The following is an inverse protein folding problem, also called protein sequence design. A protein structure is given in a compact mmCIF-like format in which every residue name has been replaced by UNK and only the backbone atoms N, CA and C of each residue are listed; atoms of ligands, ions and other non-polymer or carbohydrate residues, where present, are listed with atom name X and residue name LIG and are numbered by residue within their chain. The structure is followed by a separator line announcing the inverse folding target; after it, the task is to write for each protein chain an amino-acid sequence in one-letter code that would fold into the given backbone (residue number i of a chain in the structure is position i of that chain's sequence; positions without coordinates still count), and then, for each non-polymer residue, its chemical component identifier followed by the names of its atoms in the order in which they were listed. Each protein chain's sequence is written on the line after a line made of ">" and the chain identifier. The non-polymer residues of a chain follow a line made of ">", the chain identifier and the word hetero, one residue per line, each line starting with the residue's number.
data_IF_484382000248
#
_entry.id   IF_484382000248
#
_cell.length_a   1.000
_cell.length_b   1.000
_cell.length_c   1.000
_cell.angle_alpha   90.00
_cell.angle_beta   90.00
_cell.angle_gamma   90.00
#
_symmetry.space_group_name_H-M   'P 1'
#
loop_
_entity.id
_entity.type
_entity.pdbx_description
1 polymer ?
#
# COMPACT_ATOMS: atom_id res chain seq x y z
N UNK A 1 6.19 5.04 33.14
CA UNK A 1 6.16 5.20 31.85
C UNK A 1 6.10 3.79 31.27
N UNK A 2 5.36 2.95 30.42
CA UNK A 2 5.06 2.05 29.51
C UNK A 2 6.50 1.25 29.30
N UNK A 3 6.73 0.03 30.04
CA UNK A 3 8.03 -0.33 29.48
C UNK A 3 8.33 -0.60 27.82
N UNK A 4 9.34 0.00 27.24
CA UNK A 4 9.29 0.05 25.63
C UNK A 4 9.07 -0.98 24.96
N UNK A 5 7.63 -1.76 24.48
CA UNK A 5 7.58 -2.37 23.88
C UNK A 5 6.67 -2.08 22.72
N UNK A 6 6.71 -2.41 21.57
CA UNK A 6 5.83 -2.24 20.14
C UNK A 6 5.39 -3.84 19.94
N UNK A 7 3.70 -3.11 19.60
CA UNK A 7 3.08 -3.47 19.20
C UNK A 7 2.49 -3.80 18.03
N UNK A 8 2.59 -4.24 16.46
CA UNK A 8 2.24 -4.58 15.63
C UNK A 8 1.18 -4.89 15.13
N UNK A 9 0.20 -3.98 14.42
CA UNK A 9 -1.36 -4.81 14.21
C UNK A 9 -1.21 -5.01 12.51
N UNK A 10 -1.69 -6.23 11.98
CA UNK A 10 -1.49 -6.48 10.71
C UNK A 10 -2.81 -7.37 10.30
N UNK A 11 -3.20 -7.57 8.87
CA UNK A 11 -4.88 -8.53 8.54
C UNK A 11 -4.28 -9.34 7.78
N UNK A 12 -2.95 -8.67 7.16
CA UNK A 12 -2.45 -9.89 5.96
C UNK A 12 -0.87 -9.57 5.82
N UNK A 13 0.07 -10.16 4.97
CA UNK A 13 0.84 -9.64 4.78
C UNK A 13 1.36 -8.74 3.73
N UNK A 14 0.79 -8.57 3.47
CA UNK A 14 1.05 -7.19 2.42
C UNK A 14 1.04 -5.92 3.45
N UNK A 15 0.00 -6.08 4.58
CA UNK A 15 -0.04 -4.88 5.66
C UNK A 15 1.72 -5.57 6.65
N UNK A 16 1.59 -6.74 6.98
CA UNK A 16 3.02 -6.97 7.58
C UNK A 16 4.02 -7.04 7.03
N UNK A 17 4.43 -6.96 5.56
CA UNK A 17 5.16 -6.17 5.40
C UNK A 17 5.79 -4.95 5.08
N UNK A 18 4.73 -4.34 5.36
CA UNK A 18 5.10 -2.90 5.00
C UNK A 18 5.19 -2.27 6.45
N UNK A 19 4.84 -2.68 7.28
CA UNK A 19 5.07 -2.39 8.88
C UNK A 19 6.82 -3.30 9.76
N UNK A 20 7.44 -3.76 8.95
CA UNK A 20 8.67 -4.42 8.98
C UNK A 20 9.60 -3.73 9.14
N UNK A 21 9.94 -2.67 8.15
CA UNK A 21 10.83 -1.80 8.09
C UNK A 21 11.03 -0.85 9.71
N UNK A 22 9.72 -0.52 9.87
CA UNK A 22 9.65 0.54 10.47
C UNK A 22 9.53 -0.27 12.07
N UNK A 23 9.23 -1.24 12.22
CA UNK A 23 9.24 -1.94 13.67
C UNK A 23 10.58 -2.50 14.25
N UNK A 24 11.51 -3.01 13.08
CA UNK A 24 12.79 -3.02 13.17
C UNK A 24 13.61 -1.39 13.54
N UNK A 25 13.45 -0.68 12.96
CA UNK A 25 14.03 0.50 13.24
C UNK A 25 13.86 1.39 14.44
N UNK A 26 12.44 0.98 15.17
CA UNK A 26 12.22 1.40 16.52
C UNK A 26 12.51 -0.12 17.29
N UNK A 27 13.16 -1.33 17.32
CA UNK A 27 13.24 -2.24 18.14
C UNK A 27 15.13 -1.74 18.35
N UNK A 28 15.59 -1.13 17.11
CA UNK A 28 17.22 -2.01 17.61
C UNK A 28 17.37 -0.42 18.18
N UNK A 29 16.76 0.39 17.91
CA UNK A 29 17.48 2.01 18.64
C UNK A 29 16.80 2.16 20.07
N UNK A 30 15.96 1.34 20.40
CA UNK A 30 15.69 1.57 21.98
C UNK A 30 15.57 0.09 22.80
N UNK A 31 15.89 -0.75 22.06
CA UNK A 31 15.90 -2.45 22.73
C UNK A 31 14.43 -2.71 23.16
N UNK A 32 13.64 -2.28 21.98
CA UNK A 32 12.35 -2.84 22.29
C UNK A 32 11.71 -3.97 21.77
N UNK A 33 11.39 -4.66 22.74
CA UNK A 33 10.79 -5.79 22.18
C UNK A 33 9.44 -5.75 21.46
N UNK A 34 9.06 -6.64 20.08
CA UNK A 34 8.53 -6.12 19.27
C UNK A 34 7.31 -7.53 19.31
N UNK A 35 6.00 -7.02 19.20
CA UNK A 35 5.22 -8.12 19.47
C UNK A 35 4.20 -8.19 18.20
N UNK A 36 3.97 -9.05 17.18
CA UNK A 36 3.07 -9.20 16.06
C UNK A 36 1.90 -9.58 15.84
N UNK A 37 0.72 -9.09 15.86
CA UNK A 37 -0.83 -8.99 15.89
C UNK A 37 -1.74 -9.46 15.10
N UNK A 38 -1.94 -10.62 14.43
CA UNK A 38 -2.78 -10.64 13.18
C UNK A 38 -4.31 -10.30 14.00
N UNK A 39 -4.75 -9.84 12.59
CA UNK A 39 -6.37 -9.49 13.28
C UNK A 39 -7.20 -10.41 13.61
N UNK A 40 -6.83 -11.46 12.22
CA UNK A 40 -7.60 -12.83 12.01
C UNK A 40 -7.16 -13.86 13.68
N UNK A 41 -6.20 -13.51 14.30
CA UNK A 41 -6.52 -14.17 15.59
C UNK A 41 -6.87 -13.88 16.61
N UNK A 42 -8.06 -12.96 16.42
CA UNK A 42 -8.78 -11.49 17.25
C UNK A 42 -10.17 -11.63 16.58
N UNK A 43 -10.94 -12.11 15.87
CA UNK A 43 -12.00 -11.94 15.26
C UNK A 43 -13.11 -11.87 15.89
N UNK A 44 -13.12 -12.79 17.15
CA UNK A 44 -14.10 -13.51 18.29
C UNK A 44 -13.40 -12.44 19.56
N UNK A 45 -12.03 -12.72 19.45
CA UNK A 45 -11.64 -12.20 21.32
C UNK A 45 -11.13 -10.99 21.43
N UNK A 46 -11.77 -9.59 21.63
CA UNK A 46 -11.75 -8.18 21.40
C UNK A 46 -10.79 -7.73 22.81
N UNK A 47 -11.45 -8.92 23.78
CA UNK A 47 -10.63 -8.18 25.03
C UNK A 47 -9.27 -8.38 24.98
N UNK A 48 -8.79 -10.15 24.52
CA UNK A 48 -7.44 -10.36 24.53
C UNK A 48 -6.63 -9.37 23.25
N UNK A 49 -7.25 -8.94 22.20
CA UNK A 49 -6.88 -7.91 21.72
C UNK A 49 -6.24 -6.49 22.36
N UNK A 50 -7.23 -5.80 23.23
CA UNK A 50 -7.03 -5.25 24.11
C UNK A 50 -6.11 -4.99 25.54
N UNK A 51 -6.28 -6.51 25.88
CA UNK A 51 -5.10 -6.61 27.16
C UNK A 51 -3.99 -6.98 26.33
N UNK A 52 -3.43 -6.83 24.92
CA UNK A 52 -2.32 -7.56 23.97
C UNK A 52 -2.05 -5.79 24.17
N UNK A 53 -2.77 -5.03 23.17
CA UNK A 53 -2.27 -3.74 22.85
C UNK A 53 -1.90 -2.76 24.32
N UNK A 54 -2.98 -3.21 25.01
CA UNK A 54 -2.22 -1.79 26.68
C UNK A 54 -1.17 -2.03 27.03
N UNK A 55 -0.65 -3.25 26.94
CA UNK A 55 0.44 -3.40 27.49
C UNK A 55 1.55 -2.23 26.86
N UNK A 56 1.74 -2.11 25.66
CA UNK A 56 2.59 -2.27 24.56
C UNK A 56 2.69 -0.16 24.88
N UNK A 57 4.01 0.49 24.44
CA UNK A 57 4.53 2.07 24.57
C UNK A 57 3.99 2.66 23.36
N UNK A 58 3.86 1.86 22.28
CA UNK A 58 3.88 1.69 20.88
C UNK A 58 2.50 0.70 20.39
N UNK A 59 2.01 1.27 19.53
CA UNK A 59 1.08 0.41 18.81
C UNK A 59 1.13 0.97 17.49
N UNK A 60 1.68 0.08 16.24
CA UNK A 60 1.39 0.15 14.79
C UNK A 60 0.64 -0.55 13.99
N UNK A 61 -0.27 0.67 13.57
CA UNK A 61 -1.57 0.12 13.18
C UNK A 61 -1.37 0.22 11.36
N UNK A 62 -0.58 -0.88 10.81
CA UNK A 62 -0.75 -1.65 9.08
C UNK A 62 -1.86 -1.93 8.75
N UNK A 63 -3.19 -1.53 9.13
CA UNK A 63 -4.34 -2.52 8.48
C UNK A 63 -5.53 -1.19 7.99
N UNK A 64 -6.44 -1.46 8.01
CA UNK A 64 -7.50 -1.26 6.90
C UNK A 64 -8.42 0.31 7.83
N UNK A 65 -8.74 1.04 7.70
CA UNK A 65 -9.54 2.29 8.04
C UNK A 65 -10.67 1.72 8.99
N UNK A 66 -11.44 0.44 9.25
CA UNK A 66 -12.41 0.26 9.40
C UNK A 66 -11.54 -0.35 10.89
N UNK A 67 -10.12 -1.41 10.92
CA UNK A 67 -10.09 -2.23 12.01
C UNK A 67 -9.47 -1.11 12.65
N UNK A 68 -8.25 0.02 12.04
CA UNK A 68 -7.74 1.49 12.96
C UNK A 68 -8.45 1.66 13.68
N UNK A 69 -9.90 1.78 13.28
CA UNK A 69 -11.05 2.94 13.90
C UNK A 69 -11.63 1.40 15.17
N UNK A 70 -11.65 0.42 14.85
CA UNK A 70 -12.14 -0.62 15.80
C UNK A 70 -11.02 -0.66 16.94
N UNK A 71 -10.16 -0.25 16.67
CA UNK A 71 -8.97 -0.47 17.80
C UNK A 71 -9.08 0.78 18.57
N UNK A 72 -8.74 1.82 18.07
CA UNK A 72 -8.95 3.27 18.26
C UNK A 72 -10.28 3.34 19.62
N UNK A 73 -11.45 2.79 19.58
CA UNK A 73 -12.93 2.62 19.87
C UNK A 73 -12.16 1.50 21.52
N UNK A 74 -11.26 0.90 21.71
CA UNK A 74 -10.82 -0.02 22.73
C UNK A 74 -10.10 0.91 23.54
N UNK A 75 -9.23 1.98 23.36
CA UNK A 75 -8.71 2.84 24.01
C UNK A 75 -9.43 4.37 24.09
N UNK A 76 -10.26 4.42 25.07
CA UNK A 76 -10.83 6.05 25.06
C UNK A 76 -10.02 6.86 25.53
N UNK A 77 -10.00 8.24 24.90
CA UNK A 77 -8.79 9.29 25.41
C UNK A 77 -9.09 10.09 26.69
N UNK A 78 -10.27 9.00 27.65
CA UNK A 78 -10.14 9.47 29.07
C UNK A 78 -9.31 8.47 30.08
N UNK A 79 -8.72 7.25 29.46
CA UNK A 79 -8.03 6.38 29.75
C UNK A 79 -6.27 6.51 29.36
N UNK A 80 -5.53 6.18 30.21
CA UNK A 80 -3.91 5.93 29.36
C UNK A 80 -4.59 5.09 28.63
N UNK A 81 -3.64 5.27 27.50
CA UNK A 81 -3.55 4.32 25.85
C UNK A 81 -2.23 4.61 25.56
N UNK A 82 -1.96 3.50 24.67
CA UNK A 82 -0.88 3.71 23.65
C UNK A 82 -0.73 4.56 22.83
N UNK A 83 0.62 5.09 22.04
CA UNK A 83 0.89 5.75 20.95
C UNK A 83 0.87 5.11 20.17
N UNK A 84 -0.18 5.68 19.52
CA UNK A 84 -0.85 4.69 18.25
C UNK A 84 -0.26 5.51 16.94
N UNK A 85 0.55 4.61 16.46
CA UNK A 85 1.14 5.10 14.78
C UNK A 85 0.30 4.38 13.75
N UNK A 86 -0.11 4.71 12.55
CA UNK A 86 -0.91 4.42 11.76
C UNK A 86 0.19 4.37 10.27
N UNK A 87 0.09 3.87 9.31
CA UNK A 87 1.07 3.28 8.14
C UNK A 87 -0.12 3.03 6.93
N UNK A 88 0.23 3.36 5.57
CA UNK A 88 -0.17 2.89 4.46
C UNK A 88 0.14 1.37 3.72
N UNK A 89 -0.20 0.69 4.34
CA UNK A 89 0.11 -0.89 3.33
C UNK A 89 0.09 -0.78 1.62
N UNK A 90 0.60 0.02 0.97
CA UNK A 90 0.39 0.40 -0.36
C UNK A 90 0.40 1.55 -0.78
N UNK A 91 0.19 1.80 -2.11
CA UNK A 91 -0.18 3.40 -2.71
C UNK A 91 -1.82 3.80 -2.33
N UNK A 92 -1.67 4.70 -2.32
CA UNK A 92 -3.35 5.42 -1.89
C UNK A 92 -3.39 6.56 -2.79
N UNK A 93 -5.14 6.24 -3.09
CA UNK A 93 -5.60 7.08 -4.54
C UNK A 93 -6.01 8.08 -3.75
N UNK A 94 -5.84 8.91 -4.99
CA UNK A 94 -6.28 10.49 -4.17
C UNK A 94 -8.19 10.55 -3.88
N UNK A 95 -8.63 9.52 -4.59
CA UNK A 95 -10.21 9.21 -4.45
C UNK A 95 -10.29 8.37 -3.10
N UNK A 96 -9.49 7.98 -2.18
CA UNK A 96 -9.72 7.58 -0.91
C UNK A 96 -9.21 7.86 0.02
N UNK A 97 -10.13 9.02 -0.38
CA UNK A 97 -9.86 10.20 1.09
C UNK A 97 -10.66 9.58 2.45
N UNK A 98 -11.43 8.56 2.12
CA UNK A 98 -11.54 7.67 3.87
C UNK A 98 -10.48 6.71 3.97
N UNK A 99 -9.29 6.50 3.58
CA UNK A 99 -8.18 5.89 4.17
C UNK A 99 -7.51 7.00 4.56
N UNK A 100 -7.41 8.53 4.42
CA UNK A 100 -6.65 9.48 5.12
C UNK A 100 -7.25 9.89 6.60
N UNK A 101 -8.51 10.12 5.70
CA UNK A 101 -9.65 10.48 7.86
C UNK A 101 -9.89 9.13 8.92
N UNK A 102 -9.99 8.15 8.46
CA UNK A 102 -10.00 6.90 9.18
C UNK A 102 -8.39 6.86 10.07
N UNK A 103 -7.78 7.62 9.85
CA UNK A 103 -6.13 7.26 10.25
C UNK A 103 -5.94 9.18 11.67
N UNK A 104 -7.03 9.90 11.40
CA UNK A 104 -7.17 11.25 11.98
C UNK A 104 -7.00 10.81 13.35
N UNK A 105 -7.08 9.82 14.10
CA UNK A 105 -7.50 9.70 15.60
C UNK A 105 -5.93 9.16 16.13
N UNK A 106 -5.56 8.42 15.05
CA UNK A 106 -3.91 8.30 15.72
C UNK A 106 -2.81 9.15 16.35
N UNK A 107 -1.38 9.03 16.81
CA UNK A 107 -1.10 9.81 17.11
C UNK A 107 0.07 10.21 16.09
N UNK A 108 0.19 9.50 15.21
CA UNK A 108 1.64 9.82 14.24
C UNK A 108 0.33 9.13 13.12
N UNK A 109 0.69 9.66 11.57
CA UNK A 109 0.13 9.25 10.67
C UNK A 109 1.35 9.29 9.70
N UNK A 110 1.73 7.95 9.36
CA UNK A 110 3.44 7.81 8.52
C UNK A 110 2.89 7.87 7.14
N UNK A 111 2.95 8.90 6.04
CA UNK A 111 2.74 8.82 4.60
C UNK A 111 3.51 8.93 3.35
N UNK A 112 3.05 8.33 2.53
CA UNK A 112 4.10 7.04 1.46
C UNK A 112 4.79 8.17 0.80
N UNK A 113 4.52 9.59 0.72
CA UNK A 113 5.09 10.63 -0.62
C UNK A 113 4.88 11.42 0.04
N UNK A 114 5.54 12.37 -1.09
CA UNK A 114 5.55 14.21 -0.57
C UNK A 114 3.75 14.56 -1.23
N UNK A 115 3.24 13.92 -2.26
CA UNK A 115 2.02 14.11 -2.73
C UNK A 115 1.21 13.61 -1.66
N UNK A 116 1.43 12.62 -0.98
CA UNK A 116 0.54 11.91 0.19
C UNK A 116 0.69 12.84 1.31
N UNK A 117 1.38 13.69 1.76
CA UNK A 117 1.74 14.62 3.01
C UNK A 117 0.94 15.59 2.75
N UNK A 118 1.04 16.23 1.46
CA UNK A 118 0.46 17.11 0.68
C UNK A 118 -0.99 17.31 0.86
N UNK A 119 -1.06 15.96 0.29
CA UNK A 119 -3.13 15.59 0.19
C UNK A 119 -3.65 15.60 1.57
N UNK A 120 -2.67 14.71 2.86
CA UNK A 120 -3.19 14.94 4.14
C UNK A 120 -3.23 16.24 4.70
N UNK A 121 -2.12 16.83 4.38
CA UNK A 121 -2.54 18.36 4.94
C UNK A 121 -3.75 18.97 4.54
N UNK A 122 -4.27 18.82 3.60
CA UNK A 122 -5.54 19.85 2.66
C UNK A 122 -6.54 19.73 3.85
N UNK A 123 -6.43 17.71 3.97
CA UNK A 123 -7.58 17.37 4.55
C UNK A 123 -7.39 17.88 6.13
N UNK A 124 -6.79 17.99 6.42
CA UNK A 124 -6.29 18.12 7.97
C UNK A 124 -6.95 19.51 7.74
N UNK A 125 -6.05 20.89 7.44
CA UNK A 125 -6.63 22.28 6.80
C UNK A 125 -8.07 22.15 6.64
N UNK A 126 -8.83 21.59 5.84
CA UNK A 126 -10.25 21.33 5.49
C UNK A 126 -10.73 21.37 7.15
N UNK A 127 -10.83 20.22 7.70
CA UNK A 127 -11.06 19.59 9.03
C UNK A 127 -11.09 20.51 10.24
N UNK A 128 -10.00 21.28 9.62
CA UNK A 128 -9.91 22.07 10.81
C UNK A 128 -9.63 21.32 12.14
N UNK A 129 -8.46 20.32 11.80
CA UNK A 129 -8.08 19.25 13.17
C UNK A 129 -6.36 19.37 12.65
N UNK A 130 -5.83 19.26 14.26
CA UNK A 130 -4.19 19.32 13.85
C UNK A 130 -3.82 18.25 12.99
N UNK A 131 -2.15 19.13 12.31
CA UNK A 131 -1.61 17.99 11.50
C UNK A 131 -0.67 17.06 12.15
N UNK A 132 -0.62 15.76 11.91
CA UNK A 132 0.04 14.89 12.56
C UNK A 132 0.54 13.44 11.90
N UNK A 133 0.51 14.51 10.64
CA UNK A 133 1.39 13.62 9.34
C UNK A 133 2.86 14.02 9.24
N UNK A 134 3.65 12.81 8.78
CA UNK A 134 4.98 12.69 8.32
C UNK A 134 5.46 11.92 7.60
N UNK A 135 6.47 12.71 6.36
CA UNK A 135 6.78 11.74 5.17
C UNK A 135 7.60 10.47 5.99
N UNK A 136 7.26 9.05 5.40
CA UNK A 136 7.96 7.96 5.78
C UNK A 136 8.13 7.41 4.05
N UNK A 137 7.39 7.00 3.12
CA UNK A 137 8.02 6.42 1.95
C UNK A 137 7.18 5.53 1.83
N UNK A 138 7.50 4.39 0.57
CA UNK A 138 6.87 3.61 0.47
C UNK A 138 7.28 1.70 1.79
N UNK A 139 6.97 2.00 2.62
CA UNK A 139 7.11 1.63 3.79
C UNK A 139 6.85 -0.18 3.81
N UNK A 140 6.61 -0.58 2.41
CA UNK A 140 6.72 -2.10 1.79
C UNK A 140 7.82 -2.23 0.87
N UNK A 141 8.64 -1.20 0.96
CA UNK A 141 10.01 -1.64 0.59
C UNK A 141 11.04 -2.21 0.91
N UNK A 142 10.99 -3.90 0.31
CA UNK A 142 12.33 -4.40 0.75
C UNK A 142 13.45 -4.56 0.45
N UNK A 143 14.04 -3.90 0.37
CA UNK A 143 15.93 -4.06 -0.65
C UNK A 143 16.03 -5.00 -0.43
N UNK A 144 16.19 -6.00 -1.53
CA UNK A 144 17.35 -7.50 -1.48
C UNK A 144 18.21 -6.94 -1.93
N UNK A 145 19.77 -7.72 -1.85
CA UNK A 145 20.48 -7.70 -2.08
C UNK A 145 20.58 -7.72 -4.08
N UNK A 146 21.41 -6.96 -4.72
CA UNK A 146 21.07 -7.07 -6.15
C UNK A 146 22.07 -8.57 -6.30
N UNK A 147 21.71 -9.23 -6.80
CA UNK A 147 22.09 -10.29 -7.12
C UNK A 147 21.97 -10.68 -9.03
N UNK A 148 22.82 -10.01 -9.53
CA UNK A 148 23.09 -10.18 -10.87
C UNK A 148 23.52 -11.17 -11.51
N UNK A 149 22.81 -13.00 -10.93
CA UNK A 149 23.81 -13.99 -11.60
C UNK A 149 22.87 -14.76 -12.43
N UNK A 150 22.41 -13.37 -13.44
CA UNK A 150 21.38 -13.67 -14.57
C UNK A 150 22.24 -13.61 -15.56
N UNK A 151 22.71 -14.55 -16.20
CA UNK A 151 23.11 -14.55 -17.72
C UNK A 151 22.29 -14.21 -18.82
N UNK A 152 21.50 -13.99 -18.57
CA UNK A 152 20.23 -13.04 -19.45
C UNK A 152 19.48 -12.16 -18.62
N UNK A 153 18.89 -11.17 -19.57
CA UNK A 153 18.39 -9.73 -19.36
C UNK A 153 17.01 -10.15 -18.54
N UNK A 154 16.33 -10.45 -18.01
CA UNK A 154 15.15 -10.42 -17.25
C UNK A 154 13.98 -9.67 -17.08
N UNK A 155 12.79 -9.35 -17.60
CA UNK A 155 11.81 -9.37 -17.60
C UNK A 155 10.65 -9.54 -16.72
N UNK A 156 10.06 -9.07 -15.60
CA UNK A 156 9.01 -9.31 -14.48
C UNK A 156 7.67 -8.91 -15.32
N UNK A 157 6.40 -9.46 -15.22
CA UNK A 157 5.48 -8.92 -15.29
C UNK A 157 4.58 -9.00 -13.71
N UNK A 158 4.29 -8.23 -13.04
CA UNK A 158 3.75 -8.51 -11.49
C UNK A 158 2.50 -8.02 -12.04
N UNK A 159 1.35 -9.46 -11.73
CA UNK A 159 0.05 -9.25 -12.10
C UNK A 159 -0.77 -8.94 -10.22
N UNK A 160 -1.60 -8.31 -11.16
CA UNK A 160 -2.97 -7.83 -9.90
C UNK A 160 -3.77 -8.45 -9.72
N UNK A 161 -4.43 -8.87 -8.49
CA UNK A 161 -5.69 -9.30 -8.29
C UNK A 161 -6.98 -8.71 -9.11
N UNK A 162 -7.74 -8.77 -9.82
CA UNK A 162 -8.73 -8.46 -10.59
C UNK A 162 -8.73 -7.49 -11.63
N UNK A 163 -7.56 -7.46 -11.92
CA UNK A 163 -6.92 -6.51 -13.02
C UNK A 163 -6.47 -6.91 -14.40
N UNK A 164 -6.48 -7.18 -15.59
CA UNK A 164 -7.37 -6.60 -16.03
C UNK A 164 -8.94 -7.33 -15.32
N UNK A 165 -10.09 -6.43 -14.99
CA UNK A 165 -11.27 -6.73 -14.86
C UNK A 165 -11.98 -8.18 -15.50
N UNK A 166 -12.20 -7.95 -16.59
CA UNK A 166 -12.71 -8.88 -17.72
C UNK A 166 -12.08 -10.43 -17.79
N UNK A 167 -12.58 -11.17 -17.91
CA UNK A 167 -12.25 -12.20 -18.18
C UNK A 167 -10.96 -12.17 -19.81
N UNK A 168 -11.93 -12.01 -21.03
CA UNK A 168 -11.41 -11.96 -22.00
C UNK A 168 -10.08 -10.88 -22.57
N UNK A 169 -10.06 -9.92 -21.41
CA UNK A 169 -9.10 -9.22 -21.05
C UNK A 169 -7.68 -9.28 -20.43
N UNK A 170 -7.64 -10.35 -19.74
CA UNK A 170 -6.81 -11.04 -19.06
C UNK A 170 -6.42 -12.35 -19.85
N UNK A 171 -7.47 -12.85 -20.74
CA UNK A 171 -6.72 -13.66 -21.78
C UNK A 171 -5.90 -12.94 -23.42
N UNK A 172 -6.29 -11.66 -23.50
CA UNK A 172 -5.95 -11.07 -24.50
C UNK A 172 -4.33 -10.13 -24.07
N UNK A 173 -4.34 -9.81 -22.57
CA UNK A 173 -3.18 -9.81 -22.10
C UNK A 173 -1.91 -11.19 -21.53
N UNK A 174 -2.34 -11.61 -21.20
CA UNK A 174 -1.72 -13.34 -21.75
C UNK A 174 -1.08 -13.73 -22.99
N UNK A 175 -2.02 -13.58 -24.00
CA UNK A 175 -1.53 -13.52 -25.44
C UNK A 175 -0.45 -12.41 -25.84
N UNK A 176 -0.56 -11.40 -25.23
CA UNK A 176 -0.29 -9.91 -25.55
C UNK A 176 1.28 -10.18 -24.80
N UNK A 177 1.68 -10.72 -24.05
CA UNK A 177 2.53 -11.76 -23.10
C UNK A 177 3.44 -12.19 -23.57
N UNK A 178 3.28 -13.04 -24.23
CA UNK A 178 3.51 -14.54 -24.90
C UNK A 178 4.39 -13.73 -25.95
N UNK A 179 3.93 -13.08 -27.08
CA UNK A 179 4.16 -12.47 -27.96
C UNK A 179 5.45 -11.23 -27.60
N UNK A 180 5.05 -10.73 -26.76
CA UNK A 180 6.37 -10.13 -26.02
C UNK A 180 7.68 -10.86 -26.16
N UNK A 181 7.49 -11.99 -25.42
CA UNK A 181 8.49 -13.13 -25.02
C UNK A 181 9.52 -13.75 -26.26
N UNK A 182 8.26 -13.92 -27.50
CA UNK A 182 8.62 -14.19 -28.72
C UNK A 182 9.41 -13.38 -29.89
N UNK A 183 8.63 -12.02 -29.23
CA UNK A 183 9.72 -11.30 -30.21
C UNK A 183 10.79 -10.59 -29.75
N UNK A 184 11.22 -11.48 -28.49
CA UNK A 184 12.90 -10.98 -27.19
C UNK A 184 13.21 -12.44 -26.62
N UNK A 185 13.45 -13.37 -27.87
CA UNK A 185 14.20 -14.53 -27.42
C UNK A 185 15.53 -14.50 -27.00
N UNK A 186 16.28 -13.48 -26.69
CA UNK A 186 17.22 -13.31 -26.30
C UNK A 186 17.20 -12.87 -24.65
N UNK A 187 16.22 -12.30 -24.33
CA UNK A 187 15.59 -12.35 -22.66
C UNK A 187 14.75 -13.38 -22.12
N UNK A 188 15.05 -13.19 -20.50
CA UNK A 188 13.92 -14.35 -19.79
C UNK A 188 12.73 -13.43 -19.52
N UNK A 189 11.49 -14.25 -19.23
CA UNK A 189 10.31 -13.14 -19.01
C UNK A 189 9.68 -14.51 -17.57
N UNK A 190 9.25 -13.44 -16.63
CA UNK A 190 8.71 -14.06 -15.42
C UNK A 190 7.27 -13.33 -15.47
N UNK A 191 6.54 -14.27 -14.87
CA UNK A 191 4.94 -13.70 -14.42
C UNK A 191 5.10 -14.07 -12.93
N UNK A 192 5.09 -12.80 -12.22
CA UNK A 192 4.62 -13.20 -10.68
C UNK A 192 3.50 -13.67 -10.68
N UNK A 193 2.66 -14.49 -10.61
CA UNK A 193 1.19 -14.35 -10.08
C UNK A 193 0.86 -13.90 -8.34
N UNK A 194 0.05 -13.85 -8.52
CA UNK A 194 -0.51 -12.89 -6.94
C UNK A 194 -1.28 -14.20 -6.70
N UNK A 195 -1.13 -14.75 -5.35
CA UNK A 195 -2.25 -15.87 -4.65
C UNK A 195 -3.35 -15.08 -4.84
N UNK A 196 -4.77 -15.30 -4.75
CA UNK A 196 -5.66 -14.26 -3.83
C UNK A 196 -5.71 -15.68 -2.65
N UNK A 197 -5.85 -15.81 -1.97
CA UNK A 197 -5.34 -16.24 -0.38
C UNK A 197 -4.91 -14.89 0.22
N UNK A 198 -3.66 -14.40 -0.25
CA UNK A 198 -3.15 -14.18 0.54
C UNK A 198 -3.50 -12.74 0.71
N UNK A 199 -4.30 -12.20 -0.04
CA UNK A 199 -4.55 -10.62 -0.72
C UNK A 199 -5.74 -10.23 -0.37
N UNK A 200 -7.12 -10.66 0.33
CA UNK A 200 -8.25 -10.54 0.80
C UNK A 200 -8.88 -11.38 1.91
N UNK A 201 -8.95 -10.88 3.05
CA UNK A 201 -9.17 -11.38 3.81
C UNK A 201 -10.98 -11.57 4.29
N UNK A 202 -11.52 -10.86 2.61
CA UNK A 202 -12.73 -11.51 2.36
C UNK A 202 -12.86 -12.14 1.41
N UNK A 203 -13.25 -13.80 0.69
CA UNK A 203 -13.67 -14.47 -0.45
C UNK A 203 -14.55 -12.79 -1.07
N UNK A 204 -14.40 -12.59 -2.22
CA UNK A 204 -15.18 -11.89 -2.98
C UNK A 204 -16.43 -12.42 -2.87
N UNK A 205 -17.20 -12.42 -1.97
CA UNK A 205 -18.92 -12.56 -2.00
C UNK A 205 -19.40 -11.83 -2.89
N UNK A 206 -19.96 -11.90 -3.90
CA UNK A 206 -20.38 -11.93 -5.10
C UNK A 206 -19.00 -11.67 -6.28
N UNK A 207 -18.29 -12.04 -6.57
CA UNK A 207 -17.37 -12.33 -7.62
C UNK A 207 -17.09 -14.21 -7.85
N UNK A 208 -18.38 -14.82 -8.90
CA UNK A 208 -18.00 -16.05 -9.57
C UNK A 208 -16.64 -16.05 -10.35
N UNK A 209 -15.44 -15.44 -9.74
CA UNK A 209 -14.17 -15.41 -10.36
C UNK A 209 -13.26 -17.12 -9.87
N UNK A 210 -13.62 -17.90 -10.63
CA UNK A 210 -12.84 -19.41 -10.33
C UNK A 210 -11.41 -18.79 -10.58
N UNK A 211 -10.69 -19.93 -9.39
CA UNK A 211 -9.39 -19.74 -9.32
C UNK A 211 -8.69 -19.61 -10.97
N UNK A 212 -9.26 -20.01 -11.85
CA UNK A 212 -8.67 -20.25 -13.32
C UNK A 212 -8.54 -19.33 -14.20
N UNK A 213 -9.21 -18.25 -13.68
CA UNK A 213 -8.99 -17.38 -14.84
C UNK A 213 -7.99 -16.27 -14.52
N UNK A 214 -6.66 -16.37 -14.21
CA UNK A 214 -5.54 -14.86 -13.77
C UNK A 214 -5.16 -15.16 -15.11
N UNK A 215 -3.83 -14.17 -15.10
CA UNK A 215 -3.28 -13.81 -16.41
C UNK A 215 -2.03 -14.58 -16.45
N UNK A 216 -2.00 -15.71 -15.21
CA UNK A 216 -0.67 -16.28 -15.13
C UNK A 216 -1.60 -17.83 -15.59
N UNK A 217 -3.27 -18.24 -15.35
CA UNK A 217 -3.83 -19.22 -15.84
C UNK A 217 -3.56 -19.41 -17.24
N UNK A 218 -4.26 -18.06 -17.82
CA UNK A 218 -4.22 -18.75 -19.38
C UNK A 218 -2.76 -18.29 -20.20
N UNK A 219 -1.13 -18.26 -19.49
CA UNK A 219 -0.69 -18.64 -20.09
C UNK A 219 -0.13 -19.77 -19.13
N UNK A 220 -0.21 -20.27 -18.69
CA UNK A 220 -0.30 -21.81 -18.13
C UNK A 220 -0.83 -22.63 -18.78
N UNK A 221 -2.19 -22.38 -20.11
CA UNK A 221 -2.75 -23.34 -20.92
C UNK A 221 -2.06 -22.88 -22.49
N UNK A 222 -1.22 -21.53 -22.61
CA UNK A 222 -0.67 -21.96 -23.54
C UNK A 222 0.70 -23.15 -23.97
N UNK A 223 0.74 -22.72 -24.99
CA UNK A 223 2.00 -24.00 -25.51
C UNK A 223 3.37 -23.26 -25.03
N UNK A 224 3.82 -24.35 -24.29
CA UNK A 224 5.26 -23.62 -23.18
C UNK A 224 6.16 -23.18 -24.19
N UNK A 225 6.35 -21.67 -23.79
CA UNK A 225 7.57 -21.08 -24.47
C UNK A 225 8.44 -21.54 -23.62
N UNK A 226 10.61 -21.00 -24.07
CA UNK A 226 11.26 -21.75 -23.18
C UNK A 226 12.03 -20.34 -22.57
N UNK A 227 11.23 -19.15 -22.96
CA UNK A 227 12.22 -17.87 -22.46
C UNK A 227 10.59 -17.60 -21.62
N UNK A 228 9.50 -17.94 -21.43
CA UNK A 228 8.01 -17.32 -20.20
C UNK A 228 7.87 -18.37 -19.67
N UNK A 229 7.98 -17.84 -18.19
CA UNK A 229 7.22 -18.86 -17.07
C UNK A 229 6.89 -18.49 -15.46
N UNK A 230 6.42 -18.83 -15.00
CA UNK A 230 5.55 -18.14 -13.70
C UNK A 230 6.16 -19.16 -12.71
N UNK A 231 6.67 -17.57 -12.01
CA UNK A 231 6.92 -17.33 -11.01
C UNK A 231 6.59 -17.57 -9.39
N UNK A 232 6.54 -18.30 -8.35
CA UNK A 232 5.90 -17.42 -6.97
C UNK A 232 6.67 -16.80 -5.87
N UNK A 233 8.01 -16.63 -6.49
CA UNK A 233 8.97 -16.28 -5.55
C UNK A 233 8.26 -14.78 -5.37
N UNK A 234 9.32 -14.30 -4.08
CA UNK A 234 8.73 -13.10 -3.30
C UNK A 234 9.29 -11.45 -5.06
N UNK A 235 7.98 -10.67 -4.26
CA UNK A 235 8.85 -9.72 -5.24
C UNK A 235 9.99 -8.80 -5.33
N UNK A 236 10.91 -8.49 -4.35
CA UNK A 236 11.99 -8.05 -3.78
C UNK A 236 12.91 -9.11 -4.22
N UNK A 237 12.94 -10.31 -4.71
CA UNK A 237 13.92 -11.12 -5.07
C UNK A 237 13.93 -11.14 -6.52
N UNK A 238 12.42 -10.75 -7.55
CA UNK A 238 12.11 -10.77 -8.40
C UNK A 238 12.66 -9.74 -9.07
N UNK A 239 12.55 -8.66 -7.93
CA UNK A 239 13.16 -7.18 -8.57
C UNK A 239 14.69 -7.45 -8.03
N UNK A 240 15.32 -8.05 -7.64
CA UNK A 240 16.63 -7.59 -7.46
C UNK A 240 17.08 -8.38 -8.66
N UNK A 241 16.91 -9.44 -9.12
CA UNK A 241 17.28 -10.24 -10.34
C UNK A 241 16.73 -9.69 -11.71
N UNK A 242 15.99 -8.85 -11.92
CA UNK A 242 15.48 -8.55 -12.99
C UNK A 242 15.86 -7.04 -13.54
N UNK A 243 15.91 -6.96 -14.57
CA UNK A 243 16.16 -5.61 -15.10
C UNK A 243 15.25 -4.81 -15.56
N UNK A 244 13.94 -5.37 -15.52
CA UNK A 244 13.01 -4.84 -16.04
C UNK A 244 11.82 -5.41 -15.49
N UNK A 245 10.58 -4.32 -14.53
CA UNK A 245 8.88 -4.54 -14.23
C UNK A 245 8.31 -4.43 -15.22
N UNK A 246 7.17 -4.82 -15.41
CA UNK A 246 6.33 -4.82 -16.29
C UNK A 246 5.01 -4.68 -15.18
N UNK A 247 4.18 -4.01 -14.98
CA UNK A 247 2.62 -4.21 -14.32
C UNK A 247 1.23 -3.62 -15.05
N UNK A 248 0.70 -3.36 -14.87
CA UNK A 248 -0.76 -2.26 -14.75
C UNK A 248 -0.94 -1.41 -13.88
N UNK A 249 -0.80 -1.80 -12.24
CA UNK A 249 -0.86 -0.71 -11.35
C UNK A 249 -0.84 -1.00 -10.36
N UNK A 250 0.46 -1.91 -9.84
CA UNK A 250 1.13 -2.68 -8.71
C UNK A 250 2.02 -1.70 -7.93
N UNK A 251 1.84 -1.74 -6.80
CA UNK A 251 2.71 -1.21 -5.29
C UNK A 251 4.52 -1.32 -6.04
N UNK A 252 4.59 -2.45 -6.33
CA UNK A 252 5.96 -3.28 -6.96
C UNK A 252 6.45 -2.03 -8.16
N UNK A 253 5.70 -1.51 -9.11
CA UNK A 253 6.41 -0.02 -9.90
C UNK A 253 6.88 0.56 -8.93
N UNK A 254 6.94 1.06 -7.78
CA UNK A 254 7.36 1.64 -6.44
C UNK A 254 8.69 1.42 -6.43
N UNK A 255 8.59 -0.11 -5.91
CA UNK A 255 9.54 -0.94 -5.55
C UNK A 255 11.06 -1.22 -6.12
N UNK A 256 9.95 -1.17 -7.62
CA UNK A 256 10.99 -1.30 -9.10
C UNK A 256 11.97 -0.08 -9.51
N UNK A 257 11.09 1.12 -9.20
CA UNK A 257 11.67 2.61 -9.33
C UNK A 257 12.94 2.44 -8.34
N UNK A 258 12.47 2.69 -6.74
CA UNK A 258 13.16 2.58 -5.97
C UNK A 258 15.02 1.77 -5.94
N UNK A 259 14.75 0.44 -6.86
CA UNK A 259 15.86 -0.39 -7.40
C UNK A 259 16.51 0.26 -8.59
N UNK A 260 15.91 1.52 -8.97
CA UNK A 260 16.54 1.85 -10.74
C UNK A 260 15.95 0.56 -11.47
N UNK A 261 15.03 0.13 -11.79
CA UNK A 261 14.49 -0.78 -12.88
C UNK A 261 13.81 -0.22 -13.56
N UNK A 262 14.01 -0.90 -14.75
CA UNK A 262 13.48 0.04 -15.96
C UNK A 262 11.41 -0.64 -15.43
N UNK A 263 10.80 0.48 -15.68
CA UNK A 263 9.54 0.36 -15.00
C UNK A 263 8.56 0.85 -16.29
N UNK A 264 7.56 -0.31 -16.54
CA UNK A 264 7.06 -0.34 -17.81
C UNK A 264 5.08 -0.31 -17.34
N UNK A 265 3.95 0.54 -17.09
CA UNK A 265 3.04 0.31 -16.69
C UNK A 265 1.84 0.51 -17.92
N UNK A 266 1.48 -0.61 -18.05
CA UNK A 266 0.46 -0.75 -19.23
C UNK A 266 -1.04 -0.16 -19.16
N UNK A 267 -0.60 0.63 -20.46
CA UNK A 267 -2.00 1.53 -20.41
C UNK A 267 -3.35 1.15 -21.06
N UNK A 268 -3.32 -0.17 -21.60
CA UNK A 268 -4.20 -0.92 -22.35
C UNK A 268 -5.38 -1.61 -21.92
N UNK A 269 -5.41 -1.64 -20.21
CA UNK A 269 -6.26 -2.50 -19.59
C UNK A 269 -7.00 -1.19 -18.75
N UNK A 270 -7.90 -0.42 -18.10
CA UNK A 270 -8.50 -0.32 -17.76
C UNK A 270 -8.97 -0.78 -16.12
N UNK A 271 -8.11 -0.26 -15.15
CA UNK A 271 -8.53 -0.53 -13.80
C UNK A 271 -9.43 -0.11 -13.39
N UNK A 272 -10.67 -0.61 -12.54
CA UNK A 272 -11.86 -0.06 -12.16
C UNK A 272 -11.46 0.57 -10.38
N UNK A 273 -10.63 -0.10 -10.32
CA UNK A 273 -9.99 0.96 -9.24
C UNK A 273 -8.90 1.85 -9.57
N UNK A 274 -9.33 3.75 -9.61
CA UNK A 274 -8.60 4.56 -10.52
C UNK A 274 -7.06 4.23 -10.49
N UNK A 275 -6.68 3.28 -10.15
CA UNK A 275 -4.94 3.27 -10.06
C UNK A 275 -4.16 3.67 -10.91
N UNK A 276 -4.22 3.64 -12.31
CA UNK A 276 -3.82 4.45 -13.67
C UNK A 276 -3.54 5.59 -13.53
N UNK A 277 -4.98 6.71 -12.61
CA UNK A 277 -4.67 7.95 -12.62
C UNK A 277 -3.42 8.43 -10.80
N UNK A 278 -2.79 7.40 -10.50
CA UNK A 278 -1.98 7.54 -9.34
C UNK A 278 -0.62 8.09 -10.36
N UNK A 279 -0.29 6.98 -11.39
CA UNK A 279 0.79 6.72 -12.23
C UNK A 279 0.41 7.95 -13.45
N UNK A 280 -0.61 8.13 -13.71
CA UNK A 280 -0.81 9.35 -14.99
C UNK A 280 0.21 10.74 -14.69
N UNK A 281 0.82 11.02 -15.68
CA UNK A 281 1.98 12.05 -15.96
C UNK A 281 3.34 11.64 -15.36
N UNK A 282 3.21 10.09 -15.40
CA UNK A 282 4.84 9.84 -14.24
C UNK A 282 5.90 9.47 -15.48
N UNK A 283 5.21 9.78 -16.87
CA UNK A 283 6.17 8.92 -18.21
C UNK A 283 6.50 7.61 -18.14
N UNK A 284 5.58 6.81 -17.37
CA UNK A 284 5.76 5.17 -17.28
C UNK A 284 5.06 4.47 -17.86
N UNK A 285 3.61 5.29 -18.35
CA UNK A 285 2.78 4.62 -19.06
C UNK A 285 3.41 3.97 -20.53
N UNK A 286 2.92 2.99 -21.15
CA UNK A 286 2.99 2.29 -22.20
C UNK A 286 2.09 1.44 -22.98
N UNK A 287 1.87 0.89 -24.20
CA UNK A 287 0.87 -0.27 -24.63
C UNK A 287 1.91 -1.08 -24.90
N UNK A 288 1.10 -2.26 -24.70
CA UNK A 288 1.85 -3.75 -24.31
C UNK A 288 2.72 -3.85 -26.09
N UNK A 289 1.91 -3.58 -27.31
CA UNK A 289 2.47 -3.66 -28.47
C UNK A 289 3.78 -2.84 -28.73
N UNK A 290 3.55 -1.56 -27.91
CA UNK A 290 5.11 -0.78 -28.03
C UNK A 290 6.20 -0.96 -27.03
N UNK A 291 5.77 -1.87 -26.42
CA UNK A 291 6.55 -1.94 -25.28
C UNK A 291 8.01 -2.97 -25.20
N UNK A 292 9.34 -2.30 -25.60
CA UNK A 292 10.58 -2.59 -25.74
C UNK A 292 10.98 -2.92 -24.22
N UNK A 293 11.70 -3.80 -23.49
CA UNK A 293 11.75 -4.53 -22.20
C UNK A 293 13.11 -3.86 -22.56
N UNK A 294 14.32 -3.50 -23.70
CA UNK A 294 15.51 -3.27 -23.74
C UNK A 294 15.82 -1.03 -23.70
N UNK A 295 14.45 -0.54 -23.93
CA UNK A 295 14.18 0.82 -23.51
C UNK A 295 13.96 1.34 -22.64
N UNK A 296 15.18 2.07 -21.98
CA UNK A 296 14.53 2.60 -20.53
C UNK A 296 13.24 3.84 -20.83
N UNK A 297 12.23 3.26 -20.02
CA UNK A 297 11.24 4.88 -19.89
C UNK A 297 11.59 5.86 -19.40
N UNK A 298 11.07 6.84 -20.01
CA UNK A 298 11.56 8.36 -19.09
C UNK A 298 10.73 8.89 -18.19
N UNK A 299 10.72 8.62 -17.24
CA UNK A 299 10.38 8.95 -15.96
C UNK A 299 10.37 10.68 -15.73
N UNK A 300 9.02 11.22 -15.31
CA UNK A 300 8.85 12.69 -15.15
C UNK A 300 9.73 12.57 -13.99
N UNK A 301 10.97 13.92 -13.63
CA UNK A 301 11.80 14.16 -12.70
C UNK A 301 10.73 14.49 -11.11
N UNK A 302 10.03 15.56 -12.08
CA UNK A 302 8.84 15.69 -10.79
C UNK A 302 7.69 14.98 -10.42
N UNK A 303 7.59 13.88 -11.36
CA UNK A 303 6.23 12.96 -10.78
C UNK A 303 7.56 11.67 -9.31
N UNK A 304 8.45 11.34 -10.14
CA UNK A 304 9.28 10.75 -9.00
C UNK A 304 9.81 11.59 -7.83
N UNK A 305 9.45 12.96 -7.79
CA UNK A 305 10.02 13.38 -6.59
C UNK A 305 8.92 13.48 -5.86
N UNK A 306 7.79 13.74 -5.95
CA UNK A 306 6.19 13.88 -5.89
C UNK A 306 5.95 12.31 -4.68
N UNK A 307 6.00 11.18 -5.75
CA UNK A 307 5.22 9.92 -5.57
C UNK A 307 6.72 8.83 -5.00
N UNK A 308 7.54 9.15 -5.32
CA UNK A 308 8.71 7.90 -5.09
C UNK A 308 9.52 8.28 -3.75
N UNK A 309 9.76 7.79 -2.59
CA UNK A 309 10.50 7.93 -1.58
C UNK A 309 11.22 6.56 -0.70
N UNK A 310 11.96 6.93 -0.33
CA UNK A 310 12.81 5.54 0.30
C UNK A 310 12.58 5.66 1.65
N UNK A 311 11.65 4.52 2.19
CA UNK A 311 11.44 5.05 3.60
C UNK A 311 12.90 5.13 4.50
N UNK A 312 13.82 4.34 4.30
CA UNK A 312 14.90 4.08 5.02
C UNK A 312 15.58 5.77 5.21
N UNK A 313 15.39 6.66 4.01
CA UNK A 313 15.79 7.83 4.67
C UNK A 313 15.22 9.00 5.76
N UNK A 314 14.12 8.70 6.06
CA UNK A 314 12.66 9.24 7.16
C UNK A 314 12.72 8.76 8.27
N UNK A 315 13.44 7.26 8.49
CA UNK A 315 13.34 6.67 9.97
C UNK A 315 13.93 7.51 11.33
N UNK A 316 15.08 8.44 10.86
CA UNK A 316 15.50 8.81 12.06
C UNK A 316 14.81 10.14 12.74
N UNK A 317 13.79 10.73 11.57
CA UNK A 317 12.80 11.60 11.96
C UNK A 317 11.39 11.08 12.28
N UNK A 318 11.24 10.31 11.95
CA UNK A 318 9.84 9.25 12.49
C UNK A 318 10.53 8.99 14.24
N UNK A 319 11.33 8.47 14.27
CA UNK A 319 11.79 7.81 15.59
C UNK A 319 11.74 9.56 16.70
N UNK A 320 12.35 10.29 16.49
CA UNK A 320 12.35 11.84 17.10
C UNK A 320 11.02 12.61 17.20
N UNK A 321 10.35 12.36 16.22
CA UNK A 321 8.72 12.47 16.24
C UNK A 321 8.25 11.41 17.18
N UNK A 322 8.23 10.31 17.27
CA UNK A 322 7.11 9.36 18.15
C UNK A 322 7.87 9.80 19.62
N UNK A 323 9.80 9.92 19.89
CA UNK A 323 9.71 10.60 21.20
C UNK A 323 9.57 11.78 21.76
N UNK A 324 9.28 12.69 20.90
CA UNK A 324 9.00 13.83 20.94
C UNK A 324 7.30 14.11 21.80
N UNK A 325 6.65 13.45 20.75
CA UNK A 325 4.72 13.30 21.10
C UNK A 325 4.39 12.22 22.13
N UNK A 326 5.38 11.15 22.46
CA UNK A 326 5.23 10.74 23.48
C UNK A 326 5.29 11.35 25.20
N UNK A 327 6.30 12.31 25.17
CA UNK A 327 6.80 13.10 26.32
C UNK A 327 5.74 14.45 25.95
N UNK A 328 5.29 14.69 25.22
CA UNK A 328 4.29 15.81 24.84
C UNK A 328 3.15 14.99 23.90
N UNK A 329 2.36 14.41 24.74
CA UNK A 329 1.01 13.69 23.93
C UNK A 329 0.42 15.37 23.12
N UNK A 330 -0.15 15.18 22.09
CA UNK A 330 -1.10 16.74 21.67
C UNK A 330 -2.55 15.69 21.93
N UNK A 331 -3.47 16.93 21.86
CA UNK A 331 -4.42 16.75 22.03
C UNK A 331 -5.21 15.60 21.29
N UNK A 332 -6.14 14.71 21.76
CA UNK A 332 -7.15 14.04 20.51
C UNK A 332 -7.50 14.53 19.65
N UNK A 333 -7.93 13.79 18.65
CA UNK A 333 -8.85 14.42 17.68
C UNK A 333 -10.03 14.80 18.07
N UNK A 334 -10.67 15.08 18.89
CA UNK A 334 -12.04 15.02 18.78
C UNK A 334 -12.66 14.94 17.94
N UNK A 335 -13.12 14.61 16.40
CA UNK A 335 -13.51 14.17 15.42
C UNK A 335 -15.40 14.34 15.00
N UNK A 336 -15.45 15.03 16.64
CA UNK A 336 -16.84 15.64 16.82
C UNK A 336 -17.52 17.08 15.60
N UNK A 337 -18.17 16.97 14.55
CA UNK A 337 -19.02 18.03 13.92
C UNK A 337 -18.22 18.62 12.58
N UNK A 338 -18.07 18.11 12.17
CA UNK A 338 -17.70 18.71 10.46
C UNK A 338 -17.40 17.91 9.29
N UNK A 339 -18.47 17.15 9.12
CA UNK A 339 -19.21 16.21 8.01
C UNK A 339 -19.80 17.29 7.32
N UNK A 340 -20.58 18.16 7.53
CA UNK A 340 -21.32 18.99 6.93
C UNK A 340 -20.42 20.26 6.33
N UNK A 341 -19.23 20.16 6.99
CA UNK A 341 -17.82 21.48 6.40
C UNK A 341 -17.33 20.63 5.22
N UNK A 342 -16.64 19.65 5.43
CA UNK A 342 -16.17 18.64 4.77
C UNK A 342 -17.15 18.30 3.41
N UNK A 343 -17.98 18.10 3.25
CA UNK A 343 -19.23 18.53 2.84
C UNK A 343 -19.58 19.03 1.69
N UNK A 344 -19.30 20.22 2.19
CA UNK A 344 -19.31 21.68 1.72
C UNK A 344 -18.21 22.08 0.49
N UNK A 345 -16.99 21.51 1.30
CA UNK A 345 -15.44 22.34 0.58
C UNK A 345 -15.10 21.12 -0.21
N UNK A 346 -15.81 19.69 -0.37
CA UNK A 346 -15.21 18.78 -0.96
C UNK A 346 -15.06 19.25 -2.42
N UNK A 347 -16.49 19.84 -2.95
CA UNK A 347 -16.63 20.19 -3.93
C UNK A 347 -15.82 20.95 -4.68
N UNK A 348 -14.35 21.63 -3.91
CA UNK A 348 -13.90 22.79 -4.73
C UNK A 348 -12.62 21.83 -5.06
N UNK A 349 -12.43 20.46 -4.31
CA UNK A 349 -10.83 20.31 -4.76
C UNK A 349 -11.18 18.81 -4.92
N UNK A 350 -12.22 17.82 -5.16
CA UNK A 350 -12.63 16.33 -6.09
C UNK A 350 -13.23 16.97 -7.28
N UNK A 351 -12.62 16.26 -8.02
CA UNK A 351 -13.31 16.40 -9.44
C UNK A 351 -15.09 15.51 -9.66
N UNK A 352 -15.05 14.77 -8.38
CA UNK A 352 -16.21 14.09 -8.12
C UNK A 352 -17.35 14.14 -7.41
N UNK A 353 -18.33 14.90 -7.00
CA UNK A 353 -18.70 15.27 -5.64
C UNK A 353 -19.24 14.05 -5.03
N UNK A 354 -20.25 13.48 -5.61
CA UNK A 354 -21.12 12.90 -5.42
C UNK A 354 -20.31 11.26 -4.72
N UNK A 355 -19.39 10.40 -5.17
CA UNK A 355 -18.38 9.47 -4.46
C UNK A 355 -17.69 10.38 -3.64
N UNK A 356 -17.62 11.57 -3.53
CA UNK A 356 -16.79 12.22 -2.44
C UNK A 356 -17.44 12.24 -1.41
N UNK A 357 -19.10 12.68 -1.29
CA UNK A 357 -19.65 12.93 -0.35
C UNK A 357 -20.01 11.15 0.74
N UNK A 358 -20.03 10.17 -0.59
CA UNK A 358 -20.21 8.90 0.29
C UNK A 358 -19.14 8.36 1.13
N UNK A 359 -18.14 8.30 -0.08
CA UNK A 359 -17.43 7.55 1.26
C UNK A 359 -16.57 8.63 2.40
N UNK A 360 -16.86 9.85 2.40
CA UNK A 360 -16.40 11.06 3.61
C UNK A 360 -17.19 10.56 4.48
N UNK A 361 -18.75 10.40 4.40
CA UNK A 361 -19.67 10.13 5.53
C UNK A 361 -19.78 8.80 6.04
N UNK A 362 -18.88 7.80 4.98
CA UNK A 362 -18.88 6.21 5.63
C UNK A 362 -17.87 6.09 6.43
N UNK A 363 -16.55 7.43 5.85
CA UNK A 363 -15.34 7.14 6.75
C UNK A 363 -15.61 8.18 8.60
N UNK A 364 -16.48 9.12 8.23
CA UNK A 364 -17.12 9.58 9.24
C UNK A 364 -17.88 8.75 10.62
N UNK A 365 -18.68 8.04 9.88
CA UNK A 365 -19.11 6.80 11.08
C UNK A 365 -18.41 6.04 11.34
N UNK A 366 -17.14 5.61 10.50
CA UNK A 366 -15.94 4.49 11.01
C UNK A 366 -15.36 5.39 12.66
N UNK A 367 -15.31 6.73 12.41
CA UNK A 367 -14.46 7.13 13.44
C UNK A 367 -15.77 7.76 14.24
N UNK A 368 -16.64 7.94 14.28
CA UNK A 368 -17.56 7.93 14.95
C UNK A 368 -18.58 6.84 16.07
N UNK A 369 -18.49 6.01 15.27
CA UNK A 369 -19.24 4.77 15.59
C UNK A 369 -18.75 4.25 17.12
N UNK A 370 -19.41 4.34 18.22
CA UNK A 370 -19.15 3.41 19.50
C UNK A 370 -18.95 1.84 19.00
N UNK A 371 -18.36 1.30 19.06
CA UNK A 371 -18.03 -0.22 19.54
C UNK A 371 -19.52 -0.52 20.28
N UNK A 372 -20.38 -0.87 19.91
CA UNK A 372 -21.39 -1.36 21.03
C UNK A 372 -21.13 -2.76 21.29
#
# INVERSE_FOLDING_TARGET
>A
MRAGSIAVVHRHYAHEKAARLLARSLADEGGRQVSWHGLSDYDDDVEGLRSALGRAAIVVLSCGGRDINRILHLFPESQPRPFFVSLFPGIVLRSQLDAFITRLRCDLVLLNSRADLESYGRICDLLRVPFNGILYGAGWFEAAAVDRATEAPLTVFFEQIDVPHRKPQRRALADGLARLALRHPERQFLIKARDPVAGTGRRSRGVDGHIDDRVSDFVACQRRLPNLHISQAPVSQLLSDADSCVTISSSAAIEALLMGRRTYLLADYPARQNYGGFFQGSGLLVRLADLDPGRQPAPIKEWLHANVMDPRTTLPEIRRAIERQQKNPRPCIAARHKVLLAAYCGRAIFPEPHTFLRRTFKAFRLVEARVE
#
